data_IF_994089554234
#
_entry.id   IF_994089554234
#
_cell.length_a   1.000
_cell.length_b   1.000
_cell.length_c   1.000
_cell.angle_alpha   90.00
_cell.angle_beta   90.00
_cell.angle_gamma   90.00
#
_symmetry.space_group_name_H-M   'P 1'
#
loop_
_entity.id
_entity.type
_entity.pdbx_description
1 polymer ?
#
# COMPACT_ATOMS: atom_id res chain seq x y z
N UNK A 1 78.47 -80.35 49.52
CA UNK A 1 77.94 -81.52 50.47
C UNK A 1 76.81 -80.78 51.46
N UNK A 2 75.63 -81.53 51.50
CA UNK A 2 74.89 -81.28 52.83
C UNK A 2 74.47 -80.17 53.65
N UNK A 3 73.30 -79.93 54.00
CA UNK A 3 72.59 -78.94 55.17
C UNK A 3 72.76 -77.07 54.99
N UNK A 4 71.66 -76.90 54.56
CA UNK A 4 70.23 -76.10 55.27
C UNK A 4 70.48 -74.86 56.57
N UNK A 5 69.32 -74.24 56.81
CA UNK A 5 68.90 -73.32 56.48
C UNK A 5 69.42 -71.90 57.05
N UNK A 6 68.03 -70.74 56.80
CA UNK A 6 67.52 -70.39 57.82
C UNK A 6 66.56 -69.33 57.35
N UNK A 7 65.35 -68.40 58.20
CA UNK A 7 64.26 -67.84 58.06
C UNK A 7 63.73 -66.24 57.98
N UNK A 8 62.95 -66.23 57.33
CA UNK A 8 61.70 -65.41 57.75
C UNK A 8 62.03 -63.56 58.06
N UNK A 9 61.36 -62.68 57.99
CA UNK A 9 60.44 -61.78 58.29
C UNK A 9 59.14 -61.38 57.18
N UNK A 10 58.14 -61.76 57.70
CA UNK A 10 56.79 -61.20 57.00
C UNK A 10 56.11 -60.03 58.01
N UNK A 11 56.00 -58.91 56.95
CA UNK A 11 54.99 -57.86 57.92
C UNK A 11 54.13 -57.13 57.32
N UNK A 12 52.50 -57.41 57.33
CA UNK A 12 51.67 -56.99 57.21
C UNK A 12 51.03 -55.53 57.03
N UNK A 13 50.63 -55.18 56.44
CA UNK A 13 49.04 -54.10 56.35
C UNK A 13 48.41 -53.70 55.26
N UNK A 14 47.53 -53.89 55.35
CA UNK A 14 45.70 -52.81 55.68
C UNK A 14 45.02 -53.40 54.49
N UNK A 15 43.74 -53.78 55.09
CA UNK A 15 42.67 -54.04 54.83
C UNK A 15 41.67 -52.61 54.49
N UNK A 16 40.95 -52.74 53.02
CA UNK A 16 40.21 -51.52 53.27
C UNK A 16 38.87 -52.26 52.97
N UNK A 17 37.75 -51.54 53.49
CA UNK A 17 36.23 -52.14 53.86
C UNK A 17 35.44 -52.04 52.35
N UNK A 18 35.03 -52.57 51.80
CA UNK A 18 34.22 -52.74 50.33
C UNK A 18 32.98 -52.58 50.56
N UNK A 19 31.82 -51.45 50.58
CA UNK A 19 30.73 -51.28 50.51
C UNK A 19 29.94 -51.59 48.90
N UNK A 20 28.98 -52.99 49.19
CA UNK A 20 28.40 -53.21 48.24
C UNK A 20 27.55 -52.61 47.15
N UNK A 21 27.77 -52.56 46.24
CA UNK A 21 27.19 -52.01 44.84
C UNK A 21 26.01 -51.62 44.38
N UNK A 22 25.09 -52.55 45.04
CA UNK A 22 23.75 -53.18 45.00
C UNK A 22 22.54 -51.79 44.52
N UNK A 23 22.58 -51.02 45.87
CA UNK A 23 21.82 -49.97 45.66
C UNK A 23 21.84 -48.75 44.87
N UNK A 24 22.88 -48.87 43.74
CA UNK A 24 22.88 -47.75 43.04
C UNK A 24 22.06 -47.23 41.88
N UNK A 25 21.64 -48.87 41.57
CA UNK A 25 21.19 -48.85 40.18
C UNK A 25 19.56 -48.48 39.93
N UNK A 26 18.91 -48.79 40.94
CA UNK A 26 17.59 -48.51 40.81
C UNK A 26 17.40 -47.01 40.88
N UNK A 27 17.98 -46.15 41.85
CA UNK A 27 17.74 -44.94 42.34
C UNK A 27 18.29 -44.07 41.27
N UNK A 28 19.37 -44.44 40.30
CA UNK A 28 19.65 -44.11 38.97
C UNK A 28 18.57 -43.76 37.70
N UNK A 29 17.85 -44.94 37.86
CA UNK A 29 17.13 -45.35 36.87
C UNK A 29 15.60 -44.21 37.24
N UNK A 30 15.09 -44.54 38.82
CA UNK A 30 14.19 -43.76 39.11
C UNK A 30 14.59 -42.17 38.72
N UNK A 31 15.82 -41.82 39.67
CA UNK A 31 15.48 -40.37 39.11
C UNK A 31 16.21 -39.97 37.69
N UNK A 32 16.46 -40.58 36.64
CA UNK A 32 16.70 -40.57 35.18
C UNK A 32 15.29 -40.53 34.57
N UNK A 33 14.56 -41.35 35.32
CA UNK A 33 12.61 -41.64 34.53
C UNK A 33 12.06 -40.06 34.73
N UNK A 34 12.22 -39.71 36.46
CA UNK A 34 11.70 -38.57 36.91
C UNK A 34 12.01 -37.09 36.66
N UNK A 35 13.97 -37.20 36.00
CA UNK A 35 14.23 -35.90 35.60
C UNK A 35 13.30 -35.98 33.91
N UNK A 36 13.66 -37.22 32.59
CA UNK A 36 12.61 -36.97 31.76
C UNK A 36 11.95 -36.54 31.63
N UNK A 37 10.62 -37.04 33.14
CA UNK A 37 9.45 -36.67 32.42
C UNK A 37 8.74 -35.18 33.01
N UNK A 38 9.95 -34.96 34.24
CA UNK A 38 10.12 -33.22 34.29
C UNK A 38 10.56 -32.48 33.04
N UNK A 39 11.19 -33.13 32.63
CA UNK A 39 12.02 -32.39 31.12
C UNK A 39 10.92 -32.11 30.27
N UNK A 40 9.87 -33.13 29.67
CA UNK A 40 8.95 -33.40 29.06
C UNK A 40 8.05 -32.43 29.27
N UNK A 41 7.45 -32.50 31.34
CA UNK A 41 6.02 -31.70 31.36
C UNK A 41 6.56 -30.01 31.36
N UNK A 42 8.07 -30.12 31.37
CA UNK A 42 8.57 -28.02 31.05
C UNK A 42 8.49 -28.03 29.72
N UNK A 43 8.98 -28.85 28.84
CA UNK A 43 8.89 -28.73 27.32
C UNK A 43 7.17 -28.95 26.54
N UNK A 44 6.55 -29.28 27.29
CA UNK A 44 4.79 -29.08 27.31
C UNK A 44 4.41 -27.68 27.47
N UNK A 45 4.72 -27.52 28.89
CA UNK A 45 4.54 -26.20 29.36
C UNK A 45 4.86 -24.83 28.56
N UNK A 46 6.41 -25.19 28.09
CA UNK A 46 7.00 -24.03 27.56
C UNK A 46 6.32 -24.18 25.92
N UNK A 47 5.41 -25.16 25.28
CA UNK A 47 5.06 -25.29 23.47
C UNK A 47 3.93 -24.09 23.89
N UNK A 48 4.99 -22.70 23.23
CA UNK A 48 3.68 -21.72 22.86
C UNK A 48 2.49 -22.04 21.97
N UNK A 49 1.36 -21.99 21.96
CA UNK A 49 0.10 -21.94 21.24
C UNK A 49 0.64 -21.66 19.95
N UNK A 50 0.61 -22.71 18.80
CA UNK A 50 0.81 -22.10 17.65
C UNK A 50 -0.58 -21.46 17.41
N UNK A 51 -0.75 -19.83 17.47
CA UNK A 51 -1.86 -18.62 16.77
C UNK A 51 -2.02 -19.72 15.30
N UNK A 52 -3.30 -20.18 15.27
CA UNK A 52 -3.28 -20.74 14.10
C UNK A 52 -3.69 -18.95 13.09
N UNK A 53 -2.36 -19.25 11.63
CA UNK A 53 -2.54 -18.06 11.17
C UNK A 53 -3.59 -17.44 10.39
N UNK A 54 -4.22 -16.58 10.84
CA UNK A 54 -5.15 -16.29 10.54
C UNK A 54 -5.73 -15.92 9.31
N UNK A 55 -6.86 -16.94 8.28
CA UNK A 55 -6.87 -16.89 6.92
C UNK A 55 -6.85 -15.72 6.17
N UNK A 56 -5.60 -14.30 6.02
CA UNK A 56 -6.46 -13.29 5.79
C UNK A 56 -7.55 -13.64 4.06
N UNK A 57 -8.20 -13.16 3.90
CA UNK A 57 -8.54 -12.88 2.74
C UNK A 57 -7.91 -12.07 1.69
N UNK A 58 -7.01 -12.05 0.56
CA UNK A 58 -6.93 -11.47 -0.14
C UNK A 58 -7.32 -11.64 -1.36
N UNK A 59 -8.18 -10.20 -1.45
CA UNK A 59 -9.20 -10.24 -2.63
C UNK A 59 -8.49 -8.98 -3.54
N UNK A 60 -8.26 -8.93 -4.89
CA UNK A 60 -7.63 -8.56 -5.68
C UNK A 60 -8.14 -8.21 -7.06
N UNK A 61 -8.99 -6.82 -6.94
CA UNK A 61 -9.99 -6.92 -8.02
C UNK A 61 -9.11 -6.51 -9.21
N UNK A 62 -9.62 -6.75 -10.26
CA UNK A 62 -8.50 -6.26 -11.71
C UNK A 62 -9.73 -5.18 -12.81
N UNK A 63 -9.56 -4.37 -12.80
CA UNK A 63 -10.87 -3.75 -13.78
C UNK A 63 -10.16 -2.68 -14.80
N UNK A 64 -10.95 -2.35 -15.84
CA UNK A 64 -10.83 -0.98 -16.62
C UNK A 64 -12.06 -0.19 -16.74
N UNK A 65 -11.46 1.18 -17.26
CA UNK A 65 -12.34 2.26 -17.02
C UNK A 65 -12.43 2.74 -15.88
N UNK A 66 -13.02 4.15 -15.81
CA UNK A 66 -13.39 4.92 -14.84
C UNK A 66 -14.78 5.62 -15.24
N UNK A 67 -15.70 5.32 -14.30
CA UNK A 67 -17.03 6.43 -14.37
C UNK A 67 -17.96 4.81 -14.61
N UNK A 68 -19.01 5.26 -14.56
CA UNK A 68 -20.48 4.72 -14.92
C UNK A 68 -20.86 3.72 -16.44
N UNK A 69 -19.36 4.26 -17.51
CA UNK A 69 -19.30 3.62 -18.62
C UNK A 69 -20.59 4.04 -19.93
N UNK A 70 -21.70 5.18 -19.54
CA UNK A 70 -22.48 5.51 -20.44
C UNK A 70 -22.75 6.72 -20.97
N UNK A 71 -22.85 6.97 -22.27
CA UNK A 71 -22.78 8.35 -22.91
C UNK A 71 -20.95 8.81 -23.37
N UNK A 72 -20.54 9.88 -23.12
CA UNK A 72 -19.45 10.71 -23.28
C UNK A 72 -18.23 10.48 -22.47
N UNK A 73 -17.26 9.37 -23.22
CA UNK A 73 -15.74 9.11 -22.74
C UNK A 73 -15.08 10.86 -22.97
N UNK A 74 -14.75 10.95 -21.55
CA UNK A 74 -13.80 12.51 -21.48
C UNK A 74 -12.62 12.00 -22.08
N UNK A 75 -12.09 10.97 -21.69
CA UNK A 75 -10.45 10.70 -22.42
C UNK A 75 -10.66 10.98 -23.80
N UNK A 76 -11.83 9.77 -24.52
CA UNK A 76 -12.06 9.31 -25.70
C UNK A 76 -12.13 10.67 -26.47
N UNK A 77 -13.14 11.28 -25.96
CA UNK A 77 -12.73 12.78 -26.58
C UNK A 77 -12.28 13.67 -26.70
N UNK A 78 -11.31 13.46 -25.57
CA UNK A 78 -9.89 14.57 -25.54
C UNK A 78 -9.40 13.85 -26.96
N UNK A 79 -8.85 12.65 -27.01
CA UNK A 79 -8.10 11.68 -27.89
C UNK A 79 -8.93 12.28 -29.22
N UNK A 80 -10.27 11.89 -29.41
CA UNK A 80 -10.72 12.30 -30.50
C UNK A 80 -10.27 13.66 -31.28
N UNK A 81 -10.47 14.85 -30.28
CA UNK A 81 -10.07 15.95 -30.46
C UNK A 81 -8.84 16.69 -30.71
N UNK A 82 -7.59 15.83 -30.17
CA UNK A 82 -6.28 15.34 -30.63
C UNK A 82 -6.00 15.09 -32.05
N UNK A 83 -7.04 14.56 -32.38
CA UNK A 83 -7.01 13.02 -33.52
C UNK A 83 -7.55 14.78 -34.80
N UNK A 84 -8.25 15.79 -34.39
CA UNK A 84 -8.89 17.07 -35.31
C UNK A 84 -9.95 17.04 -35.24
N UNK A 85 -11.20 15.97 -34.65
CA UNK A 85 -12.32 15.99 -34.60
C UNK A 85 -12.70 16.94 -33.85
N UNK A 86 -13.80 18.01 -34.65
CA UNK A 86 -14.34 19.18 -33.81
C UNK A 86 -15.40 18.43 -32.44
N UNK A 87 -15.96 19.08 -31.82
CA UNK A 87 -17.36 19.28 -31.04
C UNK A 87 -18.71 18.14 -31.35
N UNK A 88 -18.73 18.63 -32.23
CA UNK A 88 -19.97 18.07 -33.46
C UNK A 88 -19.91 17.06 -33.61
N UNK A 89 -18.86 16.37 -34.09
CA UNK A 89 -18.34 14.92 -34.62
C UNK A 89 -18.11 14.33 -33.48
N UNK A 90 -17.14 14.26 -32.32
CA UNK A 90 -16.90 14.23 -31.16
C UNK A 90 -18.95 13.76 -30.28
N UNK A 91 -19.37 15.13 -30.48
CA UNK A 91 -20.90 14.79 -29.65
C UNK A 91 -21.69 13.72 -30.45
N UNK A 92 -21.56 13.36 -32.08
CA UNK A 92 -22.36 12.58 -33.10
C UNK A 92 -21.89 10.99 -32.52
N UNK A 93 -20.61 10.64 -32.27
CA UNK A 93 -19.60 9.75 -32.10
C UNK A 93 -20.28 8.89 -30.76
N UNK A 94 -20.96 9.48 -29.81
CA UNK A 94 -21.20 9.24 -28.63
C UNK A 94 -22.12 9.18 -28.20
N UNK A 95 -23.37 9.98 -28.83
CA UNK A 95 -24.80 9.81 -29.09
C UNK A 95 -25.03 10.08 -29.96
N UNK A 96 -25.59 9.15 -30.69
CA UNK A 96 -26.38 8.59 -31.91
C UNK A 96 -28.37 9.19 -32.33
N UNK A 97 -28.19 9.94 -33.34
CA UNK A 97 -29.25 10.05 -33.39
C UNK A 97 -29.58 11.95 -33.16
N UNK A 98 -28.52 12.38 -32.09
CA UNK A 98 -28.87 13.85 -31.62
C UNK A 98 -29.04 14.80 -32.50
N UNK A 99 -29.23 15.72 -32.17
CA UNK A 99 -29.54 16.76 -33.00
C UNK A 99 -29.16 18.17 -32.46
N UNK A 100 -28.17 19.26 -32.55
CA UNK A 100 -27.34 19.85 -32.24
C UNK A 100 -28.81 21.18 -32.82
N UNK A 101 -28.87 21.67 -31.27
CA UNK A 101 -29.46 22.96 -31.19
C UNK A 101 -28.86 24.60 -30.57
N UNK A 102 -29.18 25.31 -30.73
CA UNK A 102 -28.97 26.57 -29.72
C UNK A 102 -29.78 26.99 -28.60
N UNK A 103 -29.56 26.79 -27.29
CA UNK A 103 -30.38 27.26 -26.25
C UNK A 103 -30.05 28.81 -26.44
N UNK A 104 -31.15 29.48 -25.76
CA UNK A 104 -30.83 30.95 -25.48
C UNK A 104 -29.57 31.07 -24.23
N UNK A 105 -29.39 32.51 -23.92
CA UNK A 105 -28.27 32.82 -23.16
C UNK A 105 -28.69 31.70 -21.39
N UNK A 106 -27.85 30.71 -21.29
CA UNK A 106 -28.22 30.11 -20.19
C UNK A 106 -26.40 29.87 -19.41
N UNK A 107 -26.55 30.48 -17.83
CA UNK A 107 -25.30 30.31 -17.08
C UNK A 107 -25.09 28.79 -17.28
N UNK A 108 -23.85 28.32 -17.77
CA UNK A 108 -23.06 27.16 -17.30
C UNK A 108 -22.13 27.31 -16.43
N UNK A 109 -21.94 25.94 -15.02
CA UNK A 109 -21.49 25.97 -14.03
C UNK A 109 -20.75 25.06 -14.68
N UNK A 110 -19.30 25.58 -14.34
CA UNK A 110 -18.36 24.27 -15.11
C UNK A 110 -16.75 24.44 -14.46
N UNK A 111 -16.66 23.22 -13.13
CA UNK A 111 -15.28 23.08 -12.49
C UNK A 111 -14.48 23.16 -13.55
N UNK A 112 -13.22 24.17 -13.22
CA UNK A 112 -12.25 24.62 -14.18
C UNK A 112 -10.89 24.10 -13.55
N UNK A 113 -10.89 24.35 -12.58
CA UNK A 113 -10.00 24.25 -11.84
C UNK A 113 -9.08 22.76 -11.17
N UNK A 114 -9.72 22.01 -11.05
CA UNK A 114 -9.65 20.72 -10.39
C UNK A 114 -8.53 19.90 -11.18
N UNK A 115 -7.50 19.91 -10.14
CA UNK A 115 -6.34 19.61 -10.62
C UNK A 115 -5.32 20.39 -12.11
N UNK A 116 -6.12 20.82 -12.28
CA UNK A 116 -5.45 22.65 -13.86
C UNK A 116 -5.52 24.09 -13.21
N UNK A 117 -4.00 24.64 -13.06
CA UNK A 117 -3.67 25.46 -13.04
C UNK A 117 -2.17 25.92 -13.48
N UNK A 118 -1.95 27.23 -14.67
CA UNK A 118 -3.73 27.57 -15.17
C UNK A 118 -4.49 26.77 -15.87
N UNK A 119 -5.75 27.34 -15.80
CA UNK A 119 -7.04 27.32 -17.13
C UNK A 119 -6.58 27.80 -18.25
N UNK A 120 -6.21 27.64 -19.47
CA UNK A 120 -6.60 28.70 -20.79
C UNK A 120 -7.90 28.90 -21.41
N UNK A 121 -8.34 29.66 -21.75
CA UNK A 121 -9.19 29.51 -22.02
C UNK A 121 -9.24 30.39 -23.58
N UNK A 122 -10.48 30.22 -24.13
CA UNK A 122 -10.09 31.46 -25.62
C UNK A 122 -11.32 31.24 -26.44
N UNK A 123 -11.88 32.19 -27.64
CA UNK A 123 -12.75 31.97 -28.01
C UNK A 123 -12.98 32.90 -29.70
N UNK A 124 -13.32 32.75 -30.72
CA UNK A 124 -13.39 32.75 -31.63
C UNK A 124 -13.73 34.32 -31.96
N UNK A 125 -15.11 34.48 -30.99
CA UNK A 125 -15.47 35.70 -30.80
C UNK A 125 -14.43 36.44 -29.46
N UNK A 126 -14.81 37.89 -29.47
CA UNK A 126 -15.03 38.69 -28.29
C UNK A 126 -15.46 38.36 -27.13
N UNK A 127 -15.38 37.98 -25.39
CA UNK A 127 -16.13 37.54 -24.89
C UNK A 127 -15.30 38.62 -23.28
N UNK A 128 -16.31 38.20 -22.18
CA UNK A 128 -16.00 38.96 -20.99
C UNK A 128 -15.52 37.32 -19.99
N UNK A 129 -14.71 38.26 -19.25
CA UNK A 129 -14.08 37.66 -17.81
C UNK A 129 -14.68 38.59 -16.47
N UNK A 130 -15.48 37.81 -15.99
CA UNK A 130 -14.97 38.24 -14.60
C UNK A 130 -14.39 37.74 -13.42
N UNK A 131 -13.87 38.17 -12.59
CA UNK A 131 -13.39 37.79 -11.21
C UNK A 131 -13.03 38.49 -10.11
N UNK A 132 -13.46 38.50 -9.45
CA UNK A 132 -14.21 38.90 -8.40
C UNK A 132 -15.24 40.13 -8.74
N UNK A 133 -14.80 41.28 -8.50
CA UNK A 133 -15.65 43.02 -9.12
C UNK A 133 -14.60 43.22 -10.38
N UNK A 134 -14.03 42.62 -10.32
CA UNK A 134 -13.68 42.83 -11.78
C UNK A 134 -14.00 42.15 -12.82
N UNK A 135 -14.18 42.77 -14.15
CA UNK A 135 -14.56 42.32 -15.92
C UNK A 135 -14.06 42.70 -16.21
N UNK A 136 -13.42 42.05 -17.41
CA UNK A 136 -12.72 42.53 -18.78
C UNK A 136 -13.12 41.46 -19.81
N UNK A 137 -13.39 42.89 -21.27
CA UNK A 137 -13.69 42.25 -22.23
C UNK A 137 -12.16 41.82 -23.32
N UNK A 138 -12.37 40.74 -23.66
CA UNK A 138 -11.12 39.81 -24.55
C UNK A 138 -11.41 40.17 -25.68
N UNK A 139 -10.18 40.35 -26.34
CA UNK A 139 -10.72 40.23 -27.77
C UNK A 139 -10.31 38.95 -28.26
N UNK A 140 -11.50 38.48 -29.53
CA UNK A 140 -10.84 37.16 -30.37
C UNK A 140 -9.88 36.79 -30.62
N UNK A 141 -9.81 35.57 -30.24
CA UNK A 141 -8.78 34.36 -30.52
C UNK A 141 -7.21 34.65 -29.23
N UNK A 142 -7.65 36.10 -28.50
CA UNK A 142 -6.85 35.85 -27.22
C UNK A 142 -7.19 34.86 -26.22
N UNK A 143 -6.24 34.00 -25.66
CA UNK A 143 -6.33 33.19 -24.67
C UNK A 143 -6.11 34.06 -23.25
N UNK A 144 -7.10 33.18 -22.52
CA UNK A 144 -7.38 34.15 -20.62
C UNK A 144 -6.48 33.14 -20.27
N UNK A 145 -5.65 33.04 -19.39
CA UNK A 145 -5.37 32.19 -18.34
C UNK A 145 -5.75 32.47 -17.17
N UNK A 146 -6.68 31.31 -16.48
CA UNK A 146 -6.85 31.60 -14.84
C UNK A 146 -6.22 30.52 -14.27
N UNK A 147 -5.60 31.53 -12.90
CA UNK A 147 -4.65 30.72 -12.16
C UNK A 147 -5.42 31.24 -10.89
N UNK A 148 -4.80 29.87 -9.81
CA UNK A 148 -5.65 29.80 -8.38
C UNK A 148 -4.68 30.69 -7.39
N UNK A 149 -4.96 31.25 -6.71
CA UNK A 149 -4.16 31.98 -5.83
C UNK A 149 -4.74 31.96 -4.18
N UNK A 150 -4.24 30.83 -4.26
CA UNK A 150 -4.67 30.63 -2.19
C UNK A 150 -6.08 30.45 -2.80
N UNK A 151 -6.95 30.96 -2.23
CA UNK A 151 -8.71 31.25 -1.75
C UNK A 151 -9.33 31.91 -2.72
N UNK A 152 -8.58 32.80 -4.20
CA UNK A 152 -8.72 33.35 -4.98
C UNK A 152 -8.71 32.84 -6.23
N UNK A 153 -9.14 33.87 -7.45
CA UNK A 153 -8.71 33.01 -8.78
C UNK A 153 -8.04 34.79 -9.19
N UNK A 154 -6.96 34.59 -9.97
CA UNK A 154 -6.45 35.50 -10.77
C UNK A 154 -6.71 35.60 -12.22
N UNK A 155 -7.20 36.45 -13.53
CA UNK A 155 -6.99 36.11 -14.50
C UNK A 155 -6.00 37.04 -15.21
N UNK A 156 -5.75 36.66 -16.44
CA UNK A 156 -4.27 37.22 -17.40
C UNK A 156 -4.74 36.75 -18.96
N UNK A 157 -4.68 38.14 -19.56
CA UNK A 157 -4.81 37.67 -20.78
C UNK A 157 -4.51 39.59 -21.47
N UNK A 158 -3.92 39.28 -22.56
CA UNK A 158 -2.88 40.54 -23.52
C UNK A 158 -2.05 41.31 -22.82
N UNK A 159 -1.26 40.62 -21.29
CA UNK A 159 -0.49 41.74 -20.61
C UNK A 159 -0.74 41.99 -19.42
N UNK A 160 -2.29 42.24 -19.22
CA UNK A 160 -3.06 42.32 -18.12
C UNK A 160 -3.47 41.08 -17.58
N UNK A 161 -3.09 41.44 -15.94
CA UNK A 161 -3.45 40.40 -14.71
C UNK A 161 -4.66 41.47 -13.98
N UNK A 162 -6.13 40.43 -13.45
CA UNK A 162 -7.05 40.95 -12.33
C UNK A 162 -7.23 39.99 -11.66
N UNK A 163 -7.92 40.34 -10.69
CA UNK A 163 -8.47 39.14 -9.19
C UNK A 163 -9.33 39.71 -8.71
#
# INVERSE_FOLDING_TARGET
>A
MTTHPRPRTATAHLLSPRIPARRRRSVCLFAAAFAIAALVTVMAATAGEATAAQQRWLVNMTGRGYGHGVGMSQWGAQGLAQHGRDYKAILHHYYRGISLGSTGDRTVRVLLTAGQSPVKITSGGAYTVTVGSATQTIAANVVTSITRSGSTYAASAGGFTWT
#
